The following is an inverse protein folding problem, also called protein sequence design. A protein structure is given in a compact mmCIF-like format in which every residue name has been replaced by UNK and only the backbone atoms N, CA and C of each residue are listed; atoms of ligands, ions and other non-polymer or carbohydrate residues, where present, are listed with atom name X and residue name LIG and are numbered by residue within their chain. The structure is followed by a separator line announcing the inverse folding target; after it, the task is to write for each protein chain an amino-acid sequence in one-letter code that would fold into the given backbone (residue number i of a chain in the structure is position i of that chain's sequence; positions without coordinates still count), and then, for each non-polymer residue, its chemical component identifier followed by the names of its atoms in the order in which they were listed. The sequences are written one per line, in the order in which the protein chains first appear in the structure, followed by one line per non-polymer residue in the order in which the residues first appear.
data_IF_811064823682
#
_entry.id   IF_811064823682
#
_cell.length_a   1.000
_cell.length_b   1.000
_cell.length_c   1.000
_cell.angle_alpha   90.00
_cell.angle_beta   90.00
_cell.angle_gamma   90.00
#
_symmetry.space_group_name_H-M   'P 1'
#
loop_
_entity.id
_entity.type
_entity.pdbx_description
1 polymer ?
#
# COMPACT_ATOMS: atom_id res chain seq x y z
N UNK A 1 8.80 -13.29 -0.69
CA UNK A 1 7.96 -12.57 0.25
C UNK A 1 6.35 -12.32 0.03
N UNK A 2 5.35 -12.53 0.94
CA UNK A 2 3.80 -12.22 0.31
C UNK A 2 3.51 -11.06 1.60
N UNK A 3 3.13 -10.40 1.07
CA UNK A 3 2.17 -9.09 1.86
C UNK A 3 0.58 -9.01 1.88
N UNK A 4 0.00 -8.78 2.38
CA UNK A 4 -1.32 -8.65 2.37
C UNK A 4 -1.87 -7.28 3.22
N UNK A 5 -1.97 -5.86 2.86
CA UNK A 5 -2.17 -4.51 3.15
C UNK A 5 -3.71 -3.94 2.17
N UNK A 6 -3.48 -2.78 2.53
CA UNK A 6 -4.31 -1.74 2.22
C UNK A 6 -3.71 -0.74 1.59
N UNK A 7 -3.69 -0.44 0.62
CA UNK A 7 -3.40 1.05 -0.23
C UNK A 7 -2.82 2.13 0.38
N UNK A 8 -2.54 3.62 0.69
CA UNK A 8 -2.58 3.87 1.44
C UNK A 8 -3.12 5.59 1.08
N UNK A 9 -2.62 5.46 -0.19
CA UNK A 9 -3.02 6.76 -1.16
C UNK A 9 -2.69 6.27 -2.47
N UNK A 10 -3.15 6.73 -3.52
CA UNK A 10 -3.77 6.18 -5.00
C UNK A 10 -2.17 6.03 -5.45
N UNK A 11 -1.72 4.79 -6.45
CA UNK A 11 -0.66 4.76 -6.58
C UNK A 11 -0.10 5.68 -7.75
N UNK A 12 0.90 6.12 -8.03
CA UNK A 12 1.56 6.80 -9.46
C UNK A 12 2.39 6.37 -9.88
N UNK A 13 2.89 6.70 -11.28
CA UNK A 13 3.87 6.02 -11.88
C UNK A 13 4.90 7.33 -12.73
N UNK A 14 6.02 7.01 -12.18
CA UNK A 14 7.00 7.56 -12.43
C UNK A 14 7.85 7.02 -13.66
N UNK A 15 8.05 7.89 -14.46
CA UNK A 15 8.99 7.52 -15.48
C UNK A 15 10.52 7.95 -15.70
N UNK A 16 11.39 6.84 -15.41
CA UNK A 16 12.56 7.39 -15.28
C UNK A 16 13.42 7.84 -16.71
N UNK A 17 14.88 8.55 -16.83
CA UNK A 17 15.38 8.58 -17.99
C UNK A 17 15.55 8.26 -18.66
N UNK A 18 15.54 6.86 -18.66
CA UNK A 18 16.02 5.76 -19.75
C UNK A 18 14.56 5.31 -20.31
N UNK A 19 13.41 5.69 -19.96
CA UNK A 19 12.10 5.59 -20.66
C UNK A 19 11.41 4.50 -20.16
N UNK A 20 12.05 3.84 -18.78
CA UNK A 20 11.29 2.98 -18.10
C UNK A 20 10.08 3.65 -17.49
N UNK A 21 9.22 2.70 -17.04
CA UNK A 21 7.97 3.34 -16.03
C UNK A 21 7.74 2.42 -14.65
N UNK A 22 7.52 2.85 -13.54
CA UNK A 22 7.42 2.52 -12.27
C UNK A 22 6.76 2.68 -11.48
N UNK A 23 5.76 1.95 -11.07
CA UNK A 23 4.40 1.77 -10.23
C UNK A 23 5.25 2.22 -8.61
N UNK A 24 4.41 3.27 -8.06
CA UNK A 24 4.98 2.98 -7.18
C UNK A 24 3.43 3.36 -6.30
N UNK A 25 3.53 2.91 -4.94
CA UNK A 25 2.36 2.70 -3.83
C UNK A 25 2.79 2.49 -2.57
N UNK A 26 2.00 2.69 -1.94
CA UNK A 26 2.33 2.69 -0.59
C UNK A 26 1.05 1.43 0.20
N UNK A 27 1.37 0.49 0.92
CA UNK A 27 0.77 -0.69 1.81
C UNK A 27 1.26 -0.27 3.35
N UNK A 28 -0.40 -0.53 3.87
CA UNK A 28 -0.38 -0.45 5.65
C UNK A 28 -0.60 -1.79 6.12
N UNK A 29 -0.10 -2.61 6.51
CA UNK A 29 0.00 -3.66 7.20
C UNK A 29 -0.29 -3.42 8.69
N UNK A 30 -1.98 -3.82 8.93
CA UNK A 30 -2.19 -3.82 10.79
C UNK A 30 -2.00 -4.78 11.15
N UNK A 31 -1.14 -5.23 12.43
CA UNK A 31 -0.94 -6.63 13.37
C UNK A 31 -1.42 -6.06 14.19
N UNK A 32 -2.73 -7.46 15.09
CA UNK A 32 -3.16 -6.90 16.58
C UNK A 32 -2.45 -8.05 17.27
N UNK A 33 -2.08 -7.49 18.42
CA UNK A 33 -1.65 -8.88 19.23
C UNK A 33 -2.31 -8.47 20.64
N UNK A 34 -2.80 -9.48 22.16
CA UNK A 34 -2.65 -9.01 23.12
C UNK A 34 -1.49 -9.55 24.36
N UNK A 35 -0.70 -8.76 24.35
CA UNK A 35 0.04 -9.41 25.55
C UNK A 35 -0.55 -9.75 26.48
N UNK A 36 0.51 -10.70 26.96
CA UNK A 36 0.10 -11.59 28.24
C UNK A 36 -0.54 -11.07 29.48
N UNK A 37 -1.08 -10.93 29.86
CA UNK A 37 -1.38 -10.47 31.19
C UNK A 37 -2.06 -8.98 30.88
N UNK A 38 -2.19 -8.84 29.48
CA UNK A 38 -2.54 -7.07 29.29
C UNK A 38 -4.17 -7.13 29.50
N UNK A 39 -4.94 -6.23 29.74
CA UNK A 39 -6.67 -6.19 29.42
C UNK A 39 -6.99 -5.90 28.07
N UNK A 40 -6.31 -4.71 27.15
CA UNK A 40 -6.39 -4.58 25.75
C UNK A 40 -5.33 -4.80 24.60
N UNK A 41 -5.87 -5.01 24.15
CA UNK A 41 -5.15 -5.65 22.61
C UNK A 41 -4.39 -4.25 22.13
N UNK A 42 -3.37 -4.43 21.30
CA UNK A 42 -2.48 -3.30 20.79
C UNK A 42 -2.04 -3.74 18.66
N UNK A 43 -2.54 -2.42 18.22
CA UNK A 43 -2.71 -2.78 16.85
C UNK A 43 -1.29 -1.90 16.79
N UNK A 44 -0.22 -2.67 15.92
CA UNK A 44 1.22 -2.39 15.18
C UNK A 44 0.53 -1.80 13.47
N UNK A 45 0.75 -0.64 13.08
CA UNK A 45 1.06 -0.86 11.36
C UNK A 45 2.31 -0.47 11.58
N UNK A 46 2.55 -1.38 10.37
CA UNK A 46 3.64 -1.17 9.57
C UNK A 46 3.42 -0.80 7.80
N UNK A 47 4.11 -0.27 7.60
CA UNK A 47 4.46 0.84 6.04
C UNK A 47 5.17 0.44 5.30
N UNK A 48 4.91 -0.28 4.43
CA UNK A 48 6.05 -0.90 3.06
C UNK A 48 5.66 0.44 1.71
N UNK A 49 7.18 0.59 1.32
CA UNK A 49 7.04 1.29 -0.21
C UNK A 49 6.98 0.32 -1.04
N UNK A 50 6.47 0.15 -2.08
CA UNK A 50 5.93 -0.75 -3.34
C UNK A 50 6.67 -0.10 -4.26
N UNK A 51 7.24 -0.79 -5.38
CA UNK A 51 7.35 -0.34 -6.94
C UNK A 51 7.25 -1.95 -7.73
N UNK A 52 6.46 -1.53 -8.41
CA UNK A 52 6.45 -2.58 -9.51
C UNK A 52 6.77 -2.00 -10.58
N UNK A 53 7.39 -2.88 -11.68
CA UNK A 53 8.12 -2.20 -12.86
C UNK A 53 7.54 -2.97 -13.86
N UNK A 54 6.66 -4.09 -13.91
CA UNK A 54 6.64 -5.38 -14.84
C UNK A 54 5.28 -4.39 -15.66
N UNK A 55 3.81 -3.80 -15.47
CA UNK A 55 3.25 -3.19 -16.06
C UNK A 55 2.41 -1.98 -15.39
N UNK A 56 2.39 -0.73 -15.91
CA UNK A 56 1.68 0.43 -15.33
C UNK A 56 0.17 0.24 -15.85
N UNK A 57 -0.04 -1.14 -16.33
CA UNK A 57 -1.65 -1.18 -16.47
C UNK A 57 -2.34 -1.41 -15.30
N UNK A 58 -2.20 -1.57 -14.10
CA UNK A 58 -2.17 -2.07 -13.05
C UNK A 58 -2.48 -0.43 -12.12
N UNK A 59 -1.78 0.34 -12.34
CA UNK A 59 -2.06 1.29 -11.37
C UNK A 59 -3.41 2.06 -11.19
N UNK A 60 -4.34 2.14 -12.22
CA UNK A 60 -5.37 2.82 -12.10
C UNK A 60 -6.33 1.89 -10.66
N UNK A 61 -5.68 0.80 -10.48
CA UNK A 61 -6.64 -0.49 -9.85
C UNK A 61 -6.11 -0.23 -8.66
N UNK A 62 -4.76 0.72 -8.13
CA UNK A 62 -4.29 0.46 -7.02
C UNK A 62 -4.83 1.89 -6.09
N UNK A 63 -5.78 2.06 -5.94
CA UNK A 63 -6.34 3.20 -5.06
C UNK A 63 -6.39 3.00 -3.20
N UNK A 64 -6.28 3.97 -2.81
CA UNK A 64 -6.41 4.17 -1.92
C UNK A 64 -7.87 3.48 -0.96
N UNK A 65 -7.04 2.73 -0.18
CA UNK A 65 -8.13 1.69 0.70
C UNK A 65 -8.08 0.06 -0.13
N UNK A 66 -7.52 0.16 -1.15
CA UNK A 66 -7.86 -1.49 -1.72
C UNK A 66 -6.58 -2.28 -1.01
N UNK A 67 -7.99 -3.14 -0.71
CA UNK A 67 -7.07 -4.52 0.08
C UNK A 67 -6.22 -5.34 -1.16
N UNK A 68 -5.01 -5.57 -0.90
CA UNK A 68 -3.96 -5.90 -1.89
C UNK A 68 -3.05 -6.80 -1.53
N UNK A 69 -2.98 -7.96 -2.40
CA UNK A 69 -1.59 -9.16 -1.49
C UNK A 69 -0.34 -8.67 -2.80
N UNK A 70 0.65 -8.58 -2.62
CA UNK A 70 1.80 -8.23 -3.15
C UNK A 70 2.84 -9.56 -2.90
N UNK A 71 3.25 -10.13 -3.90
CA UNK A 71 4.81 -11.14 -3.42
C UNK A 71 6.00 -10.13 -4.17
N UNK A 72 7.12 -10.54 -3.15
CA UNK A 72 8.54 -9.53 -4.07
C UNK A 72 9.16 -9.91 -2.39
N UNK A 73 10.12 -9.21 -2.90
CA UNK A 73 11.36 -9.10 -2.53
C UNK A 73 11.80 -7.57 -1.31
N UNK A 74 11.94 -7.55 0.21
CA UNK A 74 11.54 -6.52 0.84
C UNK A 74 13.25 -6.55 1.41
N UNK A 75 13.48 -5.14 1.28
CA UNK A 75 14.43 -4.93 1.86
C UNK A 75 14.60 -3.34 2.57
N UNK A 76 15.54 -3.06 3.09
CA UNK A 76 15.69 -1.83 3.97
C UNK A 76 16.21 -0.73 3.90
N UNK A 77 16.25 0.45 3.67
CA UNK A 77 16.71 0.95 3.30
C UNK A 77 17.16 2.43 4.35
N UNK A 78 18.26 2.89 4.89
CA UNK A 78 18.14 3.65 5.89
C UNK A 78 19.07 4.60 5.19
N UNK A 79 18.69 5.75 5.65
CA UNK A 79 19.21 7.17 5.18
C UNK A 79 19.04 8.10 6.83
N UNK A 80 20.05 9.27 6.34
CA UNK A 80 19.81 10.35 7.45
C UNK A 80 19.09 11.76 6.57
N UNK A 81 17.92 11.68 7.68
CA UNK A 81 16.89 12.29 7.29
C UNK A 81 17.54 13.85 7.85
N UNK A 82 16.59 14.87 7.26
CA UNK A 82 17.00 16.65 7.06
C UNK A 82 17.55 17.11 8.48
N UNK A 83 16.84 16.43 9.42
CA UNK A 83 17.21 17.18 10.47
C UNK A 83 17.95 16.38 11.31
N UNK A 84 19.31 15.65 10.41
CA UNK A 84 20.56 14.98 10.77
C UNK A 84 20.21 13.13 11.73
N UNK A 85 18.93 13.12 11.92
CA UNK A 85 18.49 11.70 12.41
C UNK A 85 18.62 10.71 11.60
N UNK A 86 19.08 9.49 11.64
CA UNK A 86 19.28 8.19 11.36
C UNK A 86 17.64 7.73 11.19
N UNK A 87 17.32 6.91 9.64
CA UNK A 87 15.70 7.04 8.95
C UNK A 87 15.95 5.58 8.34
N UNK A 88 14.58 4.82 8.71
CA UNK A 88 14.93 3.55 7.71
C UNK A 88 13.67 3.77 7.13
N UNK A 89 13.40 2.62 5.97
CA UNK A 89 12.07 2.80 5.28
C UNK A 89 12.23 1.38 4.69
N UNK A 90 11.03 0.68 5.01
CA UNK A 90 10.62 -0.64 4.30
C UNK A 90 10.39 -0.46 3.26
N UNK A 91 10.85 -1.27 2.10
CA UNK A 91 10.54 -1.51 0.86
C UNK A 91 10.40 -2.63 0.34
N UNK A 92 9.32 -2.92 -0.97
CA UNK A 92 9.50 -3.72 -1.26
C UNK A 92 9.57 -3.64 -2.76
N UNK A 93 10.08 -4.57 -3.82
CA UNK A 93 10.23 -4.84 -4.78
C UNK A 93 8.89 -6.04 -5.51
N UNK A 94 8.37 -5.17 -6.24
CA UNK A 94 6.77 -6.32 -6.22
C UNK A 94 7.22 -6.89 -7.58
N UNK A 95 6.98 -8.69 -7.18
CA UNK A 95 6.95 -8.78 -8.97
C UNK A 95 5.64 -9.43 -9.38
N UNK A 96 4.68 -9.73 -8.53
CA UNK A 96 3.06 -10.09 -8.65
C UNK A 96 2.27 -8.92 -7.55
N UNK A 97 1.45 -8.76 -8.51
CA UNK A 97 0.04 -7.86 -7.07
C UNK A 97 -1.11 -8.61 -7.73
N UNK A 98 -2.36 -9.10 -6.61
CA UNK A 98 -3.63 -9.53 -6.92
C UNK A 98 -4.40 -8.74 -5.97
N UNK A 99 -5.43 -8.55 -6.14
CA UNK A 99 -6.43 -7.17 -6.04
C UNK A 99 -6.84 -8.02 -5.42
N UNK A 100 -7.73 -8.19 -3.51
CA UNK A 100 -8.55 -8.92 -3.22
C UNK A 100 -9.90 -7.99 -2.91
N UNK A 101 -9.64 -6.58 -3.04
CA UNK A 101 -10.78 -5.66 -2.84
C UNK A 101 -10.54 -4.40 -3.76
N UNK A 102 -11.01 -4.06 -4.38
CA UNK A 102 -10.77 -2.58 -5.09
C UNK A 102 -11.53 -1.61 -4.57
N UNK A 103 -11.06 -0.57 -4.67
CA UNK A 103 -11.97 0.67 -4.02
C UNK A 103 -11.61 2.09 -4.98
N UNK A 104 -12.63 2.11 -5.17
CA UNK A 104 -12.36 3.28 -6.36
C UNK A 104 -11.67 5.17 -5.79
N UNK A 105 -11.34 5.08 -7.19
CA UNK A 105 -10.62 6.32 -6.28
C UNK A 105 -11.52 7.31 -5.60
N UNK A 106 -10.98 8.56 -4.84
CA UNK A 106 -12.20 9.47 -4.20
C UNK A 106 -12.79 9.80 -4.87
N UNK A 107 -12.43 10.66 -6.08
CA UNK A 107 -13.85 10.56 -7.32
C UNK A 107 -14.74 9.98 -7.04
N UNK A 108 -14.67 8.94 -7.65
CA UNK A 108 -15.12 7.94 -8.44
C UNK A 108 -15.89 7.58 -7.09
N UNK A 109 -15.56 7.63 -5.95
CA UNK A 109 -16.31 7.47 -4.63
C UNK A 109 -17.17 7.91 -4.02
N UNK A 110 -17.20 9.49 -4.09
CA UNK A 110 -17.78 10.43 -3.82
C UNK A 110 -19.12 9.99 -4.68
N UNK A 111 -18.68 10.00 -6.11
CA UNK A 111 -20.28 9.83 -6.87
C UNK A 111 -20.90 8.12 -6.21
N UNK A 112 -20.34 7.49 -6.09
CA UNK A 112 -20.87 5.81 -5.67
C UNK A 112 -20.92 5.69 -4.51
N UNK A 113 -20.96 7.05 -3.81
CA UNK A 113 -21.38 7.02 -1.93
C UNK A 113 -22.76 7.63 -2.45
N UNK A 114 -23.03 8.32 -3.21
CA UNK A 114 -24.09 8.73 -3.07
C UNK A 114 -25.29 7.98 -3.80
N UNK A 115 -24.94 6.75 -4.70
CA UNK A 115 -26.20 5.96 -5.79
C UNK A 115 -25.80 4.64 -4.54
N UNK A 116 -24.82 4.32 -3.79
CA UNK A 116 -24.75 2.28 -3.64
C UNK A 116 -24.14 2.47 -1.89
N UNK A 117 -24.53 3.69 -0.95
CA UNK A 117 -23.79 3.59 0.06
C UNK A 117 -23.95 2.98 1.01
N UNK A 118 -25.70 2.42 0.59
CA UNK A 118 -26.63 1.91 1.68
C UNK A 118 -26.04 -0.03 0.65
N UNK A 119 -26.12 -0.25 -0.40
CA UNK A 119 -26.02 -1.14 -0.79
C UNK A 119 -24.43 -1.80 -0.33
N UNK A 120 -23.21 -1.05 0.42
CA UNK A 120 -22.21 -1.39 0.40
C UNK A 120 -21.93 -2.44 2.19
N UNK A 121 -21.79 -3.05 2.29
CA UNK A 121 -21.92 -3.35 3.88
C UNK A 121 -20.41 -3.89 4.88
N UNK A 122 -19.81 -2.83 4.25
CA UNK A 122 -18.52 -2.82 4.61
C UNK A 122 -18.22 -1.69 6.31
#
# INVERSE_FOLDING_TARGET
MVLIGRITKDANIKKLKDNREVVNFSIAINDYYKPKGATEGVTLTTFYNCSYWISTKIAPRLTKGSLVEITGRIYINAYTGLDGEAKASLNCHVNAITIHQHIRSSEAKKEVKQEVTDDLPF
#
